data_IF_259043141227
#
_entry.id   IF_259043141227
#
_cell.length_a   1.000
_cell.length_b   1.000
_cell.length_c   1.000
_cell.angle_alpha   90.00
_cell.angle_beta   90.00
_cell.angle_gamma   90.00
#
_symmetry.space_group_name_H-M   'P 1'
#
loop_
_entity.id
_entity.type
_entity.pdbx_description
1 polymer ?
#
# COMPACT_ATOMS: atom_id res chain seq x y z
N UNK A 1 -9.38 -6.42 4.22
CA UNK A 1 -9.73 -6.26 5.98
C UNK A 1 -11.52 -6.04 5.59
N UNK A 2 -12.17 -7.40 5.90
CA UNK A 2 -13.99 -7.33 6.01
C UNK A 2 -13.80 -6.41 7.08
N UNK A 3 -15.25 -5.86 7.13
CA UNK A 3 -15.48 -4.75 7.79
C UNK A 3 -14.31 -3.67 8.37
N UNK A 4 -13.88 -3.39 7.45
CA UNK A 4 -12.73 -2.21 8.04
C UNK A 4 -12.89 -1.04 7.26
N UNK A 5 -11.65 -0.68 8.04
CA UNK A 5 -11.74 1.31 7.51
C UNK A 5 -10.77 1.33 6.90
N UNK A 6 -10.55 2.34 6.04
CA UNK A 6 -9.44 3.13 5.13
C UNK A 6 -8.72 4.28 6.35
N UNK A 7 -7.32 4.07 6.65
CA UNK A 7 -6.62 5.16 7.49
C UNK A 7 -5.83 6.15 6.65
N UNK A 8 -5.47 7.44 7.36
CA UNK A 8 -4.24 8.19 6.63
C UNK A 8 -3.01 7.74 7.08
N UNK A 9 -2.45 7.97 6.20
CA UNK A 9 -0.87 7.44 6.45
C UNK A 9 0.27 8.57 6.18
N UNK A 10 0.91 9.02 7.45
CA UNK A 10 1.36 10.22 7.08
C UNK A 10 3.31 10.17 6.93
N UNK A 11 3.79 9.90 5.89
CA UNK A 11 5.00 10.30 5.73
C UNK A 11 5.66 11.82 5.88
N UNK A 12 6.89 11.92 5.99
CA UNK A 12 7.38 13.14 5.99
C UNK A 12 7.05 14.35 4.78
N UNK A 13 6.67 14.27 3.79
CA UNK A 13 6.59 14.69 2.97
C UNK A 13 5.39 14.47 2.15
N UNK A 14 4.81 13.72 2.55
CA UNK A 14 3.43 13.29 1.49
C UNK A 14 2.23 12.50 2.48
N UNK A 15 1.32 12.11 1.80
CA UNK A 15 0.20 11.62 2.76
C UNK A 15 -0.34 10.20 2.10
N UNK A 16 -0.45 9.34 2.44
CA UNK A 16 -0.66 7.96 1.70
C UNK A 16 -2.21 7.92 2.59
N UNK A 17 -2.75 6.12 2.05
CA UNK A 17 -3.51 5.32 3.06
C UNK A 17 -3.59 4.34 2.81
N UNK A 18 -4.09 3.69 4.02
CA UNK A 18 -3.38 2.40 4.45
C UNK A 18 -4.95 1.64 5.11
N UNK A 19 -5.32 0.52 5.55
CA UNK A 19 -6.33 -0.17 5.90
C UNK A 19 -5.93 -0.82 7.20
N UNK A 20 -6.90 -1.10 8.05
CA UNK A 20 -6.98 -1.46 9.44
C UNK A 20 -8.75 -2.22 9.19
N UNK A 21 -8.70 -2.86 10.46
CA UNK A 21 -10.24 -3.62 11.26
C UNK A 21 -9.68 -3.67 12.36
N UNK A 22 -10.90 -3.48 13.28
CA UNK A 22 -11.30 -3.34 14.30
C UNK A 22 -11.29 -4.48 15.32
N UNK A 23 -11.67 -4.85 16.07
CA UNK A 23 -12.39 -6.45 16.93
C UNK A 23 -13.49 -6.53 17.30
N UNK A 24 -13.80 -5.41 17.60
CA UNK A 24 -15.30 -5.03 17.91
C UNK A 24 -16.01 -4.25 17.39
N UNK A 25 -15.36 -3.10 16.40
CA UNK A 25 -16.18 -2.38 15.55
C UNK A 25 -15.69 -2.80 14.22
N UNK A 26 -16.93 -3.24 13.58
CA UNK A 26 -17.09 -2.96 11.78
C UNK A 26 -18.18 -1.80 11.54
N UNK A 27 -17.37 -1.62 10.32
CA UNK A 27 -18.14 -0.27 9.29
C UNK A 27 -18.71 -1.59 8.02
N UNK A 28 -19.72 -1.12 7.08
CA UNK A 28 -20.63 -1.56 6.28
C UNK A 28 -19.39 -1.64 5.05
N UNK A 29 -17.94 -1.59 5.34
CA UNK A 29 -17.16 -1.28 4.08
C UNK A 29 -15.97 -2.71 4.20
N UNK A 30 -15.85 -3.61 3.01
CA UNK A 30 -14.30 -3.87 3.05
C UNK A 30 -13.14 -3.32 2.46
N UNK A 31 -12.12 -2.87 2.66
CA UNK A 31 -10.94 -2.23 2.21
C UNK A 31 -9.72 -3.78 1.99
N UNK A 32 -9.18 -3.35 1.34
CA UNK A 32 -8.05 -3.93 0.86
C UNK A 32 -7.16 -3.22 -0.51
N UNK A 33 -5.80 -3.05 -0.32
CA UNK A 33 -4.54 -2.73 -0.78
C UNK A 33 -4.81 -3.65 -2.18
N UNK A 34 -4.92 -2.98 -3.44
CA UNK A 34 -4.39 -3.34 -4.91
C UNK A 34 -3.47 -2.07 -5.50
N UNK A 35 -2.55 -3.24 -5.89
CA UNK A 35 -1.36 -2.26 -5.93
C UNK A 35 -0.82 -2.95 -7.77
N UNK A 36 -0.03 -1.93 -8.14
CA UNK A 36 0.89 -2.29 -8.94
C UNK A 36 2.37 -2.51 -8.97
N UNK A 37 3.17 -3.60 -8.80
CA UNK A 37 4.99 -4.10 -8.78
C UNK A 37 5.11 -3.00 -9.63
N UNK A 38 6.01 -2.22 -9.32
CA UNK A 38 6.73 -1.23 -10.37
C UNK A 38 8.35 -1.77 -9.62
N UNK A 39 9.23 -2.49 -10.60
CA UNK A 39 10.54 -2.93 -10.73
C UNK A 39 11.19 -1.49 -11.78
N UNK A 40 11.98 -0.59 -10.89
CA UNK A 40 13.01 0.13 -12.23
C UNK A 40 14.50 -0.64 -11.89
N UNK A 41 14.55 -0.90 -13.46
CA UNK A 41 16.27 -1.71 -13.41
C UNK A 41 17.07 -0.57 -14.30
N UNK A 42 18.21 -0.56 -14.92
CA UNK A 42 19.43 0.27 -15.21
C UNK A 42 19.11 1.34 -16.54
N UNK A 43 18.92 2.84 -16.86
CA UNK A 43 19.79 2.87 -15.69
C UNK A 43 19.29 4.03 -14.01
N UNK A 44 17.72 3.84 -13.96
CA UNK A 44 17.10 4.35 -13.03
C UNK A 44 16.95 3.02 -12.02
N UNK A 45 17.46 2.69 -11.00
CA UNK A 45 17.03 1.73 -10.24
C UNK A 45 16.70 2.27 -8.46
N UNK A 46 16.53 3.16 -8.50
CA UNK A 46 15.65 3.77 -7.16
C UNK A 46 14.34 3.87 -6.92
N UNK A 47 13.31 3.00 -7.12
CA UNK A 47 12.29 2.53 -6.32
C UNK A 47 11.68 3.28 -5.58
N UNK A 48 12.48 3.48 -4.71
CA UNK A 48 11.95 4.57 -3.29
C UNK A 48 11.46 6.00 -3.81
N UNK A 49 12.87 6.57 -4.51
CA UNK A 49 12.53 7.95 -4.83
C UNK A 49 11.13 8.08 -6.05
N UNK A 50 11.36 7.07 -6.71
CA UNK A 50 10.00 6.61 -7.69
C UNK A 50 8.67 6.90 -7.09
N UNK A 51 8.33 5.74 -5.74
CA UNK A 51 7.13 6.23 -5.36
C UNK A 51 6.95 7.19 -4.37
N UNK A 52 8.23 7.79 -3.77
CA UNK A 52 7.78 9.14 -3.08
C UNK A 52 7.49 10.45 -4.38
N UNK A 53 7.68 10.21 -5.15
CA UNK A 53 7.49 11.37 -5.96
C UNK A 53 5.86 11.12 -6.52
N UNK A 54 5.23 9.86 -6.79
CA UNK A 54 4.00 9.79 -6.59
C UNK A 54 3.27 10.14 -5.56
N UNK A 55 3.71 9.93 -4.63
CA UNK A 55 3.33 10.11 -3.18
C UNK A 55 3.04 11.69 -2.89
N UNK A 56 4.15 12.72 -3.75
CA UNK A 56 4.32 13.83 -3.35
C UNK A 56 3.09 14.42 -4.34
N UNK A 57 3.05 13.87 -5.82
CA UNK A 57 1.90 14.59 -6.78
C UNK A 57 0.67 14.33 -6.44
N UNK A 58 0.38 13.16 -5.90
CA UNK A 58 -0.75 12.48 -5.80
C UNK A 58 -1.42 13.68 -4.92
N UNK A 59 -0.49 14.19 -3.52
CA UNK A 59 -0.36 14.85 -2.47
C UNK A 59 -1.11 15.87 -2.43
N UNK A 60 -0.02 16.70 -3.94
CA UNK A 60 -0.74 18.06 -4.30
C UNK A 60 -1.52 18.67 -5.03
N UNK A 61 -1.93 17.19 -5.97
CA UNK A 61 -3.57 17.38 -6.15
C UNK A 61 -4.20 17.18 -5.50
N UNK A 62 -4.37 16.72 -4.49
CA UNK A 62 -5.02 16.43 -3.49
C UNK A 62 -5.06 17.18 -2.81
N UNK A 63 -4.71 18.52 -2.57
CA UNK A 63 -4.19 19.58 -1.53
C UNK A 63 -4.18 19.45 -0.06
N UNK A 64 -2.76 18.33 -0.37
CA UNK A 64 -2.58 17.61 1.27
C UNK A 64 -3.27 16.72 1.58
N UNK A 65 -4.32 15.82 0.81
CA UNK A 65 -4.66 14.97 1.21
C UNK A 65 -4.97 13.67 0.04
N UNK A 66 -4.93 12.49 0.71
CA UNK A 66 -5.30 11.46 -0.30
C UNK A 66 -6.54 11.95 -1.17
N UNK A 67 -6.79 11.07 -2.60
CA UNK A 67 -7.89 11.17 -3.48
C UNK A 67 -8.31 10.22 -3.17
N UNK A 68 -9.82 10.69 -3.48
CA UNK A 68 -11.19 9.60 -3.36
C UNK A 68 -11.98 9.70 -4.82
N UNK A 69 -11.60 8.59 -5.22
CA UNK A 69 -12.58 8.71 -6.69
C UNK A 69 -13.02 7.42 -6.40
N UNK A 70 -14.22 7.29 -7.16
CA UNK A 70 -15.18 6.42 -7.85
C UNK A 70 -14.66 5.61 -8.79
N UNK A 71 -14.55 4.09 -9.12
CA UNK A 71 -14.33 3.51 -10.04
C UNK A 71 -14.70 3.64 -11.47
N UNK A 72 -16.31 4.01 -11.05
CA UNK A 72 -17.05 4.44 -12.35
C UNK A 72 -16.87 6.02 -12.89
N UNK A 73 -16.47 6.79 -11.92
CA UNK A 73 -15.49 8.35 -12.70
C UNK A 73 -14.74 7.52 -13.15
N UNK A 74 -13.51 7.01 -13.10
CA UNK A 74 -12.51 6.69 -13.33
C UNK A 74 -12.64 5.99 -14.90
N UNK A 75 -13.26 5.19 -15.16
CA UNK A 75 -13.78 4.43 -16.19
C UNK A 75 -13.90 5.66 -17.31
N UNK A 76 -14.51 6.33 -17.10
CA UNK A 76 -14.83 7.80 -17.57
C UNK A 76 -13.95 8.77 -17.67
N UNK A 77 -13.23 9.11 -17.23
CA UNK A 77 -12.15 9.76 -17.26
C UNK A 77 -11.85 11.19 -16.66
N UNK A 78 -13.03 11.05 -15.74
CA UNK A 78 -13.26 12.30 -15.00
C UNK A 78 -13.35 12.70 -13.60
N UNK A 79 -12.77 13.51 -12.73
CA UNK A 79 -12.92 13.36 -11.30
C UNK A 79 -14.59 13.05 -10.53
N UNK A 80 -14.22 12.95 -9.28
CA UNK A 80 -15.63 12.63 -8.48
C UNK A 80 -15.55 13.70 -7.96
N UNK A 81 -16.45 14.38 -7.27
CA UNK A 81 -17.10 14.89 -6.61
C UNK A 81 -17.85 14.51 -5.08
N UNK A 82 -17.73 15.48 -3.81
CA UNK A 82 -18.63 14.92 -3.01
C UNK A 82 -19.94 15.00 -2.74
N UNK A 83 -20.30 15.41 -3.71
CA UNK A 83 -21.90 15.01 -4.58
C UNK A 83 -22.02 14.20 -5.39
N UNK A 84 -21.03 13.46 -6.16
CA UNK A 84 -21.32 11.74 -6.32
C UNK A 84 -21.32 11.33 -5.62
N UNK A 85 -20.26 11.28 -4.53
CA UNK A 85 -20.30 10.12 -3.45
C UNK A 85 -21.04 10.12 -2.45
N UNK A 86 -21.76 11.08 -2.42
CA UNK A 86 -23.34 11.48 -1.47
C UNK A 86 -24.14 10.30 -2.04
N UNK A 87 -24.30 10.72 -3.67
CA UNK A 87 -25.55 9.66 -4.65
C UNK A 87 -24.62 8.20 -4.86
N UNK A 88 -23.97 7.58 -3.61
CA UNK A 88 -23.57 6.29 -3.81
C UNK A 88 -24.06 5.31 -3.16
N UNK A 89 -24.44 4.08 -2.78
CA UNK A 89 -24.78 3.46 -1.74
C UNK A 89 -23.41 3.12 -1.37
N UNK A 90 -22.22 3.34 -1.61
CA UNK A 90 -21.09 3.00 -0.65
C UNK A 90 -20.68 4.59 -0.01
N UNK A 91 -20.49 4.36 1.69
CA UNK A 91 -20.09 5.60 2.25
C UNK A 91 -18.51 5.66 2.64
N UNK A 92 -18.04 6.55 2.48
CA UNK A 92 -16.02 6.31 2.72
C UNK A 92 -16.15 6.09 3.95
N UNK A 93 -15.24 5.37 4.46
CA UNK A 93 -14.56 5.45 6.06
C UNK A 93 -13.65 6.43 6.38
N UNK A 94 -13.01 6.75 5.51
CA UNK A 94 -12.08 7.90 5.66
C UNK A 94 -12.52 9.09 4.78
N UNK A 95 -13.10 9.94 5.69
CA UNK A 95 -13.29 11.21 5.19
C UNK A 95 -12.53 12.70 4.94
N UNK A 96 -11.44 12.72 5.87
CA UNK A 96 -10.47 13.21 5.58
C UNK A 96 -9.47 13.13 3.70
N UNK A 97 -10.28 13.48 2.98
CA UNK A 97 -10.05 12.99 1.42
C UNK A 97 -10.20 14.43 0.67
N UNK A 98 -9.85 14.80 -0.52
CA UNK A 98 -10.38 15.26 -1.71
C UNK A 98 -10.59 14.38 -2.70
N UNK A 99 -11.95 14.92 -3.13
CA UNK A 99 -12.82 14.17 -4.42
C UNK A 99 -12.00 14.83 -5.51
N UNK A 100 -10.95 13.64 -6.09
CA UNK A 100 -10.36 14.26 -7.55
C UNK A 100 -10.29 13.29 -8.47
N UNK A 101 -9.37 13.05 -9.17
CA UNK A 101 -8.65 12.29 -10.28
C UNK A 101 -7.25 11.92 -9.88
N UNK A 102 -7.75 10.64 -9.77
CA UNK A 102 -6.44 9.39 -9.80
C UNK A 102 -5.35 9.44 -10.75
N UNK A 103 -5.98 9.30 -12.30
CA UNK A 103 -5.39 9.26 -13.23
C UNK A 103 -4.58 10.44 -13.14
N UNK A 104 -4.55 11.62 -12.69
CA UNK A 104 -3.56 12.83 -13.04
C UNK A 104 -2.44 12.59 -12.00
N UNK A 105 -2.30 11.92 -11.04
CA UNK A 105 -1.14 11.77 -10.32
C UNK A 105 -0.15 10.57 -10.23
N UNK A 106 -1.08 8.99 -11.07
CA UNK A 106 -0.81 7.95 -11.34
C UNK A 106 -0.15 8.01 -13.05
N UNK A 107 1.04 7.73 -12.58
CA UNK A 107 0.99 6.79 -14.27
C UNK A 107 0.72 5.82 -15.22
N UNK A 108 0.39 6.19 -16.30
CA UNK A 108 -0.71 5.32 -17.33
C UNK A 108 -0.35 3.92 -16.81
N UNK A 109 0.99 3.38 -16.62
CA UNK A 109 1.32 1.98 -16.62
C UNK A 109 0.66 0.99 -15.61
N UNK A 110 0.75 2.44 -14.29
CA UNK A 110 0.06 1.47 -12.96
C UNK A 110 -1.09 1.74 -13.24
N UNK A 111 -1.67 3.08 -13.71
CA UNK A 111 -3.54 2.80 -14.13
C UNK A 111 -3.91 1.84 -14.68
N UNK A 112 -3.31 1.40 -16.05
CA UNK A 112 -4.09 0.56 -17.32
C UNK A 112 -3.89 -1.02 -16.16
N UNK A 113 -2.48 -1.36 -15.54
CA UNK A 113 -2.61 -2.35 -15.10
C UNK A 113 -3.40 -2.32 -13.67
N UNK A 114 -4.10 -0.97 -12.62
CA UNK A 114 -4.84 -1.28 -11.93
C UNK A 114 -6.35 -1.20 -12.31
N UNK A 115 -6.52 -0.86 -13.72
CA UNK A 115 -8.01 -0.79 -14.43
C UNK A 115 -8.19 -2.45 -14.99
N UNK A 116 -7.35 -2.63 -15.28
CA UNK A 116 -7.39 -4.05 -15.95
C UNK A 116 -7.03 -5.23 -14.62
N UNK A 117 -6.49 -4.98 -13.88
CA UNK A 117 -6.28 -6.17 -12.65
C UNK A 117 -7.75 -5.98 -11.78
N UNK A 118 -8.65 -5.10 -11.88
CA UNK A 118 -9.51 -4.76 -10.77
C UNK A 118 -10.79 -5.98 -12.18
N UNK A 119 -10.97 -5.07 -13.05
CA UNK A 119 -11.90 -5.98 -14.00
C UNK A 119 -11.22 -7.82 -14.35
N UNK A 120 -10.07 -8.13 -14.08
CA UNK A 120 -9.77 -9.49 -13.69
C UNK A 120 -10.30 -9.84 -12.48
N UNK A 121 -10.19 -9.05 -11.21
CA UNK A 121 -10.43 -9.38 -9.95
C UNK A 121 -12.02 -9.54 -10.11
N UNK A 122 -12.56 -8.79 -10.48
CA UNK A 122 -14.38 -8.67 -10.69
C UNK A 122 -15.26 -10.58 -11.41
N UNK A 123 -13.78 -11.26 -11.64
CA UNK A 123 -15.00 -12.30 -12.41
C UNK A 123 -14.43 -13.35 -11.03
N UNK A 124 -13.69 -13.10 -10.29
CA UNK A 124 -13.48 -14.04 -9.20
C UNK A 124 -14.17 -13.24 -7.72
N UNK A 125 -14.20 -11.70 -7.83
CA UNK A 125 -15.32 -11.42 -6.42
C UNK A 125 -16.00 -10.35 -6.99
N UNK A 126 -17.50 -11.19 -7.81
CA UNK A 126 -18.04 -10.21 -8.69
C UNK A 126 -18.80 -8.74 -8.10
N UNK A 127 -18.81 -7.82 -8.82
CA UNK A 127 -19.08 -6.31 -7.91
C UNK A 127 -17.97 -5.65 -7.50
N UNK A 128 -16.59 -5.98 -7.30
CA UNK A 128 -15.43 -5.27 -6.81
C UNK A 128 -15.41 -4.00 -7.78
N UNK A 129 -15.40 -4.64 -8.98
CA UNK A 129 -15.32 -3.63 -9.97
C UNK A 129 -16.99 -2.92 -10.68
N UNK A 130 -17.87 -2.67 -9.56
CA UNK A 130 -19.13 -1.57 -9.54
C UNK A 130 -18.57 -0.07 -9.26
N UNK A 131 -19.32 0.68 -10.53
CA UNK A 131 -18.90 1.90 -10.72
C UNK A 131 -18.84 2.80 -9.29
N UNK A 132 -19.73 2.16 -8.65
CA UNK A 132 -19.80 3.04 -7.18
C UNK A 132 -18.65 2.40 -6.30
N UNK A 133 -18.10 1.63 -6.74
CA UNK A 133 -16.63 1.63 -5.90
C UNK A 133 -15.55 2.47 -5.67
N UNK A 134 -15.04 2.69 -4.31
CA UNK A 134 -14.36 3.88 -3.64
C UNK A 134 -13.12 3.51 -4.07
N UNK A 135 -12.44 3.83 -4.58
CA UNK A 135 -10.77 4.41 -4.69
C UNK A 135 -10.09 5.27 -4.14
N UNK A 136 -9.37 4.89 -3.28
CA UNK A 136 -8.42 5.83 -2.18
C UNK A 136 -7.08 5.73 -2.56
N UNK A 137 -6.89 6.88 -3.24
CA UNK A 137 -5.11 7.34 -3.54
C UNK A 137 -3.94 8.07 -2.59
N UNK A 138 -2.65 8.07 -3.10
CA UNK A 138 -2.35 7.10 -2.72
C UNK A 138 -1.75 5.81 -1.84
N UNK A 139 -1.63 4.34 -2.33
CA UNK A 139 -1.22 3.76 -1.27
C UNK A 139 -0.14 2.92 -2.05
N UNK A 140 1.54 3.30 -0.90
CA UNK A 140 2.78 2.89 -1.63
C UNK A 140 3.03 1.86 -0.54
N UNK A 141 3.31 0.79 -1.09
CA UNK A 141 4.48 -0.26 0.00
C UNK A 141 6.14 -0.09 -0.59
N UNK A 142 6.76 0.87 0.04
CA UNK A 142 8.60 0.68 -0.19
C UNK A 142 8.81 -1.28 0.32
N UNK A 143 8.73 -1.85 -0.75
CA UNK A 143 9.83 -3.27 -0.20
C UNK A 143 11.26 -3.08 -0.32
N UNK A 144 11.65 -3.36 0.85
CA UNK A 144 12.64 -2.66 1.63
C UNK A 144 13.77 -4.22 0.84
N UNK A 145 15.07 -3.17 0.62
CA UNK A 145 15.76 -3.76 -0.21
C UNK A 145 16.28 -5.26 0.80
N UNK A 146 16.76 -5.90 0.18
CA UNK A 146 16.93 -7.06 0.99
C UNK A 146 18.34 -7.11 1.74
N UNK A 147 18.48 -7.06 3.16
CA UNK A 147 20.06 -6.96 3.54
C UNK A 147 20.22 -8.20 3.47
N UNK A 148 21.32 -8.42 2.54
CA UNK A 148 22.25 -9.41 2.49
C UNK A 148 22.95 -10.50 3.95
N UNK A 149 22.59 -11.34 3.84
CA UNK A 149 23.29 -12.30 5.28
C UNK A 149 23.43 -13.47 4.93
N UNK A 150 24.34 -14.32 5.92
CA UNK A 150 24.50 -15.45 6.04
C UNK A 150 22.87 -16.64 6.66
N UNK A 151 23.23 -17.58 6.88
CA UNK A 151 22.00 -18.40 7.19
C UNK A 151 21.88 -18.08 8.77
N UNK A 152 22.49 -17.67 8.94
CA UNK A 152 21.70 -17.16 10.79
C UNK A 152 21.24 -15.55 10.36
N UNK A 153 21.12 -15.42 9.48
CA UNK A 153 21.09 -13.24 9.64
C UNK A 153 22.02 -12.78 9.80
N UNK A 154 23.38 -12.84 9.78
CA UNK A 154 23.78 -12.23 10.32
C UNK A 154 24.45 -11.06 9.23
N UNK A 155 24.64 -10.45 8.75
CA UNK A 155 25.41 -9.28 7.74
C UNK A 155 26.64 -9.53 7.78
N UNK A 156 27.54 -8.67 6.70
CA UNK A 156 28.66 -8.77 6.30
C UNK A 156 29.40 -7.61 7.51
N UNK A 157 28.43 -7.41 8.75
CA UNK A 157 29.21 -6.78 9.75
C UNK A 157 29.26 -8.34 10.83
N UNK A 158 30.64 -8.29 11.81
CA UNK A 158 30.14 -9.71 12.49
C UNK A 158 30.12 -8.97 13.55
N UNK A 159 28.65 -10.09 14.00
CA UNK A 159 28.15 -9.67 15.64
C UNK A 159 26.30 -9.02 15.32
N UNK A 160 26.75 -8.32 13.88
CA UNK A 160 25.42 -7.69 13.87
C UNK A 160 24.36 -8.69 12.63
N UNK A 161 23.46 -9.19 13.65
CA UNK A 161 22.29 -9.65 13.07
C UNK A 161 21.08 -8.53 12.64
N UNK A 162 20.01 -8.96 11.83
CA UNK A 162 19.06 -8.79 11.41
C UNK A 162 18.00 -9.48 11.47
N UNK A 163 16.52 -9.62 11.58
CA UNK A 163 15.24 -10.29 11.40
C UNK A 163 14.25 -9.54 11.27
N UNK A 164 13.35 -9.94 10.93
CA UNK A 164 11.78 -9.44 10.89
C UNK A 164 11.74 -8.72 9.31
N UNK A 165 11.20 -7.70 9.07
CA UNK A 165 10.43 -6.94 8.11
C UNK A 165 11.31 -6.10 7.80
N UNK A 166 11.54 -5.20 8.45
CA UNK A 166 12.59 -4.29 8.15
C UNK A 166 14.00 -4.37 7.51
N UNK A 167 14.43 -5.80 7.50
CA UNK A 167 15.85 -5.95 6.37
C UNK A 167 15.52 -7.03 5.49
N UNK A 168 14.22 -6.54 4.86
CA UNK A 168 13.57 -7.49 4.06
C UNK A 168 13.68 -9.07 3.97
N UNK A 169 13.70 -10.02 5.33
CA UNK A 169 13.88 -10.86 5.77
C UNK A 169 12.54 -11.68 5.91
N UNK A 170 11.08 -10.74 6.32
CA UNK A 170 10.00 -11.00 6.47
C UNK A 170 8.84 -10.27 5.21
N UNK A 171 7.26 -10.35 5.48
CA UNK A 171 6.76 -9.66 4.85
C UNK A 171 5.17 -9.64 5.55
N UNK A 172 5.34 -10.19 6.87
CA UNK A 172 4.38 -10.00 7.82
C UNK A 172 4.60 -9.91 9.14
N UNK A 173 3.46 -9.71 9.81
CA UNK A 173 4.00 -9.82 11.49
C UNK A 173 4.81 -11.39 12.17
N UNK A 174 3.54 -12.06 12.05
CA UNK A 174 3.87 -13.76 11.89
C UNK A 174 5.01 -14.15 11.74
N UNK A 175 6.01 -13.79 10.32
CA UNK A 175 6.84 -14.47 9.51
C UNK A 175 8.24 -13.54 10.34
N UNK A 176 7.56 -12.07 10.82
CA UNK A 176 8.86 -11.32 11.34
C UNK A 176 9.39 -11.84 12.69
N UNK A 177 8.03 -12.00 13.34
CA UNK A 177 8.33 -12.77 14.80
C UNK A 177 9.17 -13.91 14.64
N UNK A 178 8.60 -15.24 14.01
CA UNK A 178 9.41 -16.46 13.68
C UNK A 178 10.93 -15.87 13.36
N UNK A 179 11.17 -14.94 12.42
CA UNK A 179 12.71 -15.07 11.90
C UNK A 179 13.19 -14.25 12.62
N UNK A 180 13.11 -13.54 14.41
CA UNK A 180 13.44 -13.45 15.70
C UNK A 180 14.62 -14.57 15.64
N UNK A 181 13.99 -16.36 15.79
CA UNK A 181 14.56 -17.24 16.16
C UNK A 181 15.74 -17.47 15.48
N UNK A 182 16.12 -17.67 14.80
CA UNK A 182 17.80 -17.30 13.97
C UNK A 182 18.65 -17.11 14.70
N UNK A 183 19.04 -15.62 14.81
CA UNK A 183 19.80 -15.21 14.98
C UNK A 183 20.04 -15.05 16.42
N UNK A 184 18.91 -15.03 17.33
CA UNK A 184 19.27 -15.08 18.58
C UNK A 184 19.76 -16.58 19.09
N UNK A 185 19.37 -17.70 18.37
CA UNK A 185 20.16 -19.19 18.41
C UNK A 185 21.33 -19.02 18.27
N UNK A 186 21.70 -18.22 16.94
CA UNK A 186 23.00 -18.43 16.89
C UNK A 186 24.02 -17.42 17.65
N UNK A 187 23.34 -16.28 18.28
CA UNK A 187 23.98 -15.37 19.30
C UNK A 187 24.14 -16.19 20.43
N UNK A 188 23.49 -17.42 21.01
CA UNK A 188 23.39 -17.84 22.36
C UNK A 188 24.50 -19.02 22.05
N UNK A 189 24.76 -19.53 20.77
CA UNK A 189 25.74 -20.34 20.70
C UNK A 189 27.13 -19.93 20.63
N UNK A 190 27.59 -18.70 19.87
CA UNK A 190 28.46 -18.31 19.94
C UNK A 190 28.81 -17.42 21.20
N UNK A 191 28.19 -17.45 22.29
CA UNK A 191 28.57 -16.67 23.46
C UNK A 191 28.83 -18.24 24.60
N UNK A 192 28.31 -19.18 24.34
CA UNK A 192 28.67 -20.63 24.99
C UNK A 192 30.16 -21.03 24.55
N UNK A 193 31.10 -20.05 23.45
CA UNK A 193 32.44 -20.36 22.97
C UNK A 193 33.46 -19.60 23.80
#
# INVERSE_FOLDING_TARGET
>A
NYGGYVALENYQNFVCVNGHAYMDKKSDNTNFAFLSKVVLTDPVEDNQAYGESIGKLATLIGGGKPILQRYGDLKRGRRSTWSRIKNSYIEPTLKSVTCGDIAMALPERILTNLMDGLGQLNQVIPGVANDETLLYAPEIKFFATQVTTDRNLETAVKGLYVAGDGPGVAGNIVAATATALIPAKAIISGYNK
#
